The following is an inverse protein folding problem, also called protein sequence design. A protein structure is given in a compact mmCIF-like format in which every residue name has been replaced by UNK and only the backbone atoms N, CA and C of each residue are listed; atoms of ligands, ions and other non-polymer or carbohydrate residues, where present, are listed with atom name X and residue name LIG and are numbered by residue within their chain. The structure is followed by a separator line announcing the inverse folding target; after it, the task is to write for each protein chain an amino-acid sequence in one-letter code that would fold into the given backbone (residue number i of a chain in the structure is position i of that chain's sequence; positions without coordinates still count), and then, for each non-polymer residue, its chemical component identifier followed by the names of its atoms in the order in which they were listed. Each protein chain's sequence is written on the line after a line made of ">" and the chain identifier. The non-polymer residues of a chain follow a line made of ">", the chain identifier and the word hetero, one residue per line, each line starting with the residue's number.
data_IF_969544102283
#
_entry.id   IF_969544102283
#
_cell.length_a   1.000
_cell.length_b   1.000
_cell.length_c   1.000
_cell.angle_alpha   90.00
_cell.angle_beta   90.00
_cell.angle_gamma   90.00
#
_symmetry.space_group_name_H-M   'P 1'
#
loop_
_entity.id
_entity.type
_entity.pdbx_description
1 polymer ?
#
# COMPACT_ATOMS: atom_id res chain seq x y z
N UNK A 1 -8.09 -23.28 -8.76
CA UNK A 1 -6.66 -23.88 -7.60
C UNK A 1 -6.05 -22.08 -7.74
N UNK A 2 -6.02 -21.75 -6.44
CA UNK A 2 -5.29 -20.36 -6.37
C UNK A 2 -4.17 -20.86 -6.03
N UNK A 3 -3.31 -20.16 -7.06
CA UNK A 3 -1.94 -20.20 -7.64
C UNK A 3 -0.56 -19.61 -6.48
N UNK A 4 -1.71 -18.82 -5.60
CA UNK A 4 -0.59 -18.01 -4.03
C UNK A 4 -1.87 -17.89 -2.93
N UNK A 5 -1.27 -18.48 -2.22
CA UNK A 5 -1.29 -19.28 -1.26
C UNK A 5 -0.39 -18.30 -0.08
N UNK A 6 -1.77 -17.59 0.79
CA UNK A 6 -1.22 -16.53 1.58
C UNK A 6 -1.28 -16.87 3.23
N UNK A 7 -0.22 -17.96 3.76
CA UNK A 7 -0.02 -18.06 5.21
C UNK A 7 -0.45 -16.83 6.09
N UNK A 8 -1.42 -16.25 6.21
CA UNK A 8 -1.62 -15.06 7.09
C UNK A 8 -2.92 -15.05 7.70
N UNK A 9 -3.53 -15.02 8.96
CA UNK A 9 -4.54 -14.91 9.91
C UNK A 9 -5.50 -14.06 8.95
N UNK A 10 -6.85 -14.63 8.96
CA UNK A 10 -7.98 -13.55 8.05
C UNK A 10 -8.14 -12.22 9.27
N UNK A 11 -7.39 -12.42 9.89
CA UNK A 11 -7.48 -10.67 11.03
C UNK A 11 -5.97 -10.24 10.07
N UNK A 12 -5.29 -10.87 10.38
CA UNK A 12 -3.80 -10.12 9.70
C UNK A 12 -4.05 -9.22 7.88
N UNK A 13 -4.64 -10.27 6.98
CA UNK A 13 -5.11 -9.84 6.00
C UNK A 13 -6.17 -8.51 5.77
N UNK A 14 -7.45 -8.38 6.96
CA UNK A 14 -8.03 -6.97 7.18
C UNK A 14 -7.12 -6.17 7.74
N UNK A 15 -5.79 -6.36 8.41
CA UNK A 15 -5.30 -5.18 8.88
C UNK A 15 -4.35 -4.70 8.03
N UNK A 16 -3.56 -5.34 7.25
CA UNK A 16 -3.04 -4.65 5.95
C UNK A 16 -4.12 -4.37 4.80
N UNK A 17 -5.39 -4.97 4.43
CA UNK A 17 -5.94 -3.80 3.57
C UNK A 17 -6.34 -2.58 4.31
N UNK A 18 -6.37 -2.35 5.79
CA UNK A 18 -6.74 -1.26 6.25
C UNK A 18 -5.47 -0.33 5.98
N UNK A 19 -4.38 -0.63 5.96
CA UNK A 19 -2.99 -0.03 5.82
C UNK A 19 -3.02 0.48 4.57
N UNK A 20 -2.93 -0.75 3.77
CA UNK A 20 -2.88 0.01 1.90
C UNK A 20 -4.31 0.86 2.00
N UNK A 21 -5.41 1.15 2.31
CA UNK A 21 -6.21 2.17 2.36
C UNK A 21 -5.97 3.05 3.02
N UNK A 22 -5.35 3.06 4.15
CA UNK A 22 -4.83 4.55 4.44
C UNK A 22 -3.92 5.03 3.98
N UNK A 23 -2.72 4.25 3.41
CA UNK A 23 -1.87 4.74 2.53
C UNK A 23 -2.08 5.44 1.15
N UNK A 24 -3.15 4.61 0.33
CA UNK A 24 -3.74 5.09 -0.81
C UNK A 24 -4.77 6.73 -0.32
N UNK A 25 -5.40 6.20 0.77
CA UNK A 25 -6.11 8.04 1.24
C UNK A 25 -5.04 9.12 1.31
N UNK A 26 -4.19 8.60 2.23
CA UNK A 26 -3.26 9.94 2.66
C UNK A 26 -2.10 10.57 1.64
N UNK A 27 -2.41 9.22 0.48
CA UNK A 27 -1.65 9.95 -0.73
C UNK A 27 -2.47 11.10 -1.94
N UNK A 28 -3.39 10.61 -1.83
CA UNK A 28 -4.50 10.83 -2.72
C UNK A 28 -5.12 12.48 -1.87
N UNK A 29 -4.80 12.34 -0.36
CA UNK A 29 -5.35 13.93 0.36
C UNK A 29 -3.92 14.66 -0.08
N UNK A 30 -2.61 13.98 0.02
CA UNK A 30 -1.28 14.76 -0.59
C UNK A 30 -1.33 15.85 -1.95
N UNK A 31 -1.71 14.54 -2.35
CA UNK A 31 -1.81 15.35 -3.71
C UNK A 31 -2.48 16.37 -4.53
N UNK A 32 -3.59 16.58 -3.88
CA UNK A 32 -4.24 17.90 -4.14
C UNK A 32 -3.73 19.07 -3.21
N UNK A 33 -3.53 18.67 -2.45
CA UNK A 33 -2.55 19.42 -1.35
C UNK A 33 -1.64 20.25 -2.05
N UNK A 34 -0.67 19.39 -2.21
CA UNK A 34 0.90 19.73 -3.00
C UNK A 34 0.51 20.15 -4.17
N UNK A 35 -0.82 20.00 -4.99
CA UNK A 35 -1.16 21.05 -6.36
C UNK A 35 -1.37 22.94 -5.68
N UNK A 36 -2.33 22.33 -4.79
CA UNK A 36 -2.97 23.70 -4.29
C UNK A 36 -1.24 24.50 -3.68
N UNK A 37 -1.01 23.70 -3.01
CA UNK A 37 0.68 24.65 -2.06
C UNK A 37 1.22 25.21 -3.73
N UNK A 38 1.57 24.67 -4.50
CA UNK A 38 2.38 25.22 -5.80
C UNK A 38 4.03 24.33 -5.04
N UNK A 39 3.76 23.45 -4.89
CA UNK A 39 5.12 22.51 -4.22
C UNK A 39 5.82 22.00 -5.73
N UNK A 40 6.72 22.43 -6.32
CA UNK A 40 7.51 22.21 -7.42
C UNK A 40 6.96 20.59 -7.52
N UNK A 41 6.67 20.45 -9.00
CA UNK A 41 7.23 19.17 -9.65
C UNK A 41 8.20 18.05 -9.53
N UNK A 42 8.92 18.49 -8.97
CA UNK A 42 10.58 17.69 -8.62
C UNK A 42 10.02 15.99 -7.73
N UNK A 43 11.00 15.58 -7.05
CA UNK A 43 11.46 15.18 -6.10
C UNK A 43 9.69 14.69 -4.72
N UNK A 44 9.36 16.16 -4.93
CA UNK A 44 8.85 15.77 -3.32
C UNK A 44 7.27 15.33 -3.95
N UNK A 45 6.61 14.94 -5.85
CA UNK A 45 6.17 14.49 -5.96
C UNK A 45 5.64 12.67 -5.70
N UNK A 46 7.28 12.29 -5.94
CA UNK A 46 7.51 10.72 -5.61
C UNK A 46 6.54 10.73 -4.00
N UNK A 47 6.37 11.20 -3.13
CA UNK A 47 6.01 11.01 -1.91
C UNK A 47 4.33 10.96 -2.62
N UNK A 48 3.32 11.53 -2.38
CA UNK A 48 2.19 11.06 -2.93
C UNK A 48 2.53 10.16 -4.05
N UNK A 49 2.81 9.44 -4.71
CA UNK A 49 3.01 8.79 -6.14
C UNK A 49 3.39 7.57 -4.79
N UNK A 50 4.29 7.40 -4.55
CA UNK A 50 4.88 6.62 -3.05
C UNK A 50 3.66 5.68 -2.55
N UNK A 51 3.35 6.70 -1.48
CA UNK A 51 1.90 6.32 -0.48
C UNK A 51 0.67 5.91 -1.47
N UNK A 52 0.80 6.55 -2.92
CA UNK A 52 -0.99 5.95 -3.87
C UNK A 52 -0.02 4.29 -4.10
N UNK A 53 1.21 4.34 -4.82
CA UNK A 53 2.05 2.85 -4.91
C UNK A 53 1.95 1.52 -4.39
N UNK A 54 2.62 2.18 -2.84
CA UNK A 54 2.95 1.51 -1.95
C UNK A 54 1.51 0.92 -1.44
N UNK A 55 0.72 2.32 -1.11
CA UNK A 55 -0.92 1.46 -0.81
C UNK A 55 -1.99 0.68 -1.38
N UNK A 56 -1.84 0.73 -3.19
CA UNK A 56 -2.29 0.18 -3.78
C UNK A 56 -1.45 -1.28 -3.97
N UNK A 57 -0.64 -1.06 -3.94
CA UNK A 57 0.36 -2.41 -4.04
C UNK A 57 -0.01 -3.54 -2.33
N UNK A 58 -0.41 -3.07 -1.12
CA UNK A 58 -0.57 -3.32 0.11
C UNK A 58 -2.23 -4.20 0.05
N UNK A 59 -3.30 -3.30 -0.84
CA UNK A 59 -4.47 -3.91 -1.04
C UNK A 59 -4.23 -4.72 -1.88
N UNK A 60 -3.66 -4.65 -3.30
CA UNK A 60 -3.46 -5.27 -4.01
C UNK A 60 -3.22 -7.23 -3.67
N UNK A 61 -1.81 -7.08 -2.66
CA UNK A 61 -1.70 -8.19 -1.84
C UNK A 61 -2.39 -8.85 -1.06
N UNK A 62 -3.34 -8.18 -0.25
CA UNK A 62 -4.33 -8.25 0.33
C UNK A 62 -5.92 -8.89 -0.01
N UNK A 63 -5.89 -8.70 -1.37
CA UNK A 63 -7.11 -8.88 -2.07
C UNK A 63 -6.55 -10.23 -2.97
N UNK A 64 -5.41 -10.27 -3.76
CA UNK A 64 -5.27 -11.57 -4.13
C UNK A 64 -4.57 -12.77 -3.63
N UNK A 65 -4.55 -12.74 -2.48
CA UNK A 65 -4.28 -13.68 -1.25
C UNK A 65 -3.04 -13.94 -1.65
N UNK A 66 -1.55 -13.21 -1.81
CA UNK A 66 -0.34 -13.19 -1.81
C UNK A 66 0.49 -12.47 -1.11
N UNK A 67 1.20 -12.76 -0.14
CA UNK A 67 1.88 -12.63 0.60
C UNK A 67 3.16 -12.52 -0.24
N UNK A 68 3.70 -11.85 -0.93
CA UNK A 68 4.56 -11.40 -1.61
C UNK A 68 5.69 -11.04 -1.18
N UNK A 69 5.52 -9.99 -0.17
CA UNK A 69 6.37 -9.01 0.91
C UNK A 69 7.09 -10.29 1.98
N UNK A 70 6.12 -11.66 2.08
CA UNK A 70 6.22 -12.47 3.01
C UNK A 70 7.44 -13.20 2.51
N UNK A 71 6.99 -13.88 1.03
CA UNK A 71 8.09 -14.40 0.30
C UNK A 71 9.09 -13.77 -0.49
N UNK A 72 9.57 -12.45 -0.05
CA UNK A 72 10.86 -11.69 -0.41
C UNK A 72 11.69 -11.90 1.13
N UNK A 73 10.97 -12.16 1.99
CA UNK A 73 11.79 -12.40 3.25
C UNK A 73 11.44 -11.10 4.21
N UNK A 74 10.54 -10.27 3.99
CA UNK A 74 10.26 -9.19 4.82
C UNK A 74 9.16 -9.84 5.95
N UNK A 75 9.97 -10.36 7.18
CA UNK A 75 8.99 -10.20 8.58
C UNK A 75 8.09 -9.37 8.69
N UNK A 76 6.83 -9.91 8.60
CA UNK A 76 5.82 -8.74 8.76
C UNK A 76 5.23 -9.34 10.20
N UNK A 77 5.79 -8.66 11.16
CA UNK A 77 4.70 -9.13 12.79
C UNK A 77 3.27 -8.59 12.72
N UNK A 78 2.24 -9.08 11.88
CA UNK A 78 0.87 -8.63 11.62
C UNK A 78 0.26 -9.69 11.80
#
# INVERSE_FOLDING_TARGET
>A
MALLECNIDAKGKAVRLKLGIMGVVTGLALAPTFYVTGVDLGLVWLIPLGAIGGGGFAIFESWAGWCAVRAIGLKTSI
#
